data_IF_196196111815
#
_entry.id   IF_196196111815
#
_cell.length_a   1.000
_cell.length_b   1.000
_cell.length_c   1.000
_cell.angle_alpha   90.00
_cell.angle_beta   90.00
_cell.angle_gamma   90.00
#
_symmetry.space_group_name_H-M   'P 1'
#
loop_
_entity.id
_entity.type
_entity.pdbx_description
1 polymer ?
#
# COMPACT_ATOMS: atom_id res chain seq x y z
N UNK A 1 17.54 -10.63 -12.11
CA UNK A 1 16.56 -10.08 -11.81
C UNK A 1 16.04 -10.00 -10.59
N UNK A 2 15.96 -8.61 -9.84
CA UNK A 2 15.98 -8.54 -8.35
C UNK A 2 14.28 -7.87 -8.00
N UNK A 3 13.45 -8.53 -7.10
CA UNK A 3 12.48 -8.23 -6.87
C UNK A 3 12.32 -7.36 -5.82
N UNK A 4 11.14 -6.16 -5.95
CA UNK A 4 11.11 -5.37 -4.69
C UNK A 4 10.03 -6.04 -3.73
N UNK A 5 9.97 -6.20 -2.82
CA UNK A 5 9.26 -6.73 -1.51
C UNK A 5 8.11 -5.90 -1.48
N UNK A 6 6.69 -6.00 -1.19
CA UNK A 6 6.19 -5.01 -0.35
C UNK A 6 5.31 -5.98 0.57
N UNK A 7 4.75 -5.10 2.19
CA UNK A 7 3.94 -5.55 2.95
C UNK A 7 2.76 -4.64 2.35
N UNK A 8 1.67 -5.05 1.48
CA UNK A 8 0.27 -4.20 0.94
C UNK A 8 -1.03 -4.71 1.26
N UNK A 9 -1.90 -4.14 1.19
CA UNK A 9 -3.18 -4.43 1.17
C UNK A 9 -3.90 -4.22 -0.32
N UNK A 10 -4.70 -4.81 -0.72
CA UNK A 10 -5.35 -4.39 -1.92
C UNK A 10 -6.83 -3.71 -2.08
N UNK A 11 -6.80 -2.55 -2.55
CA UNK A 11 -7.70 -1.73 -2.52
C UNK A 11 -8.90 -2.37 -3.11
N UNK A 12 -10.16 -2.51 -2.74
CA UNK A 12 -11.48 -2.77 -2.85
C UNK A 12 -12.12 -1.29 -2.97
N UNK A 13 -13.03 -1.33 -3.95
CA UNK A 13 -13.96 -0.47 -4.67
C UNK A 13 -14.06 0.96 -3.48
N UNK A 14 -14.51 0.34 -2.72
CA UNK A 14 -14.75 1.67 -1.22
C UNK A 14 -14.12 2.00 -0.68
N UNK A 15 -12.68 1.32 -0.28
CA UNK A 15 -11.87 2.19 -0.08
C UNK A 15 -10.99 3.19 -1.30
N UNK A 16 -11.07 2.86 -2.23
CA UNK A 16 -10.73 3.69 -3.81
C UNK A 16 -11.46 5.05 -3.72
N UNK A 17 -12.76 4.75 -3.57
CA UNK A 17 -13.78 5.79 -3.41
C UNK A 17 -13.72 6.24 -1.99
N UNK A 18 -13.04 6.36 -1.64
CA UNK A 18 -13.32 7.17 0.13
C UNK A 18 -11.43 8.04 -0.02
N UNK A 19 -10.71 7.34 -1.24
CA UNK A 19 -9.35 8.10 -1.18
C UNK A 19 -9.43 9.02 -2.96
N UNK A 20 -10.73 8.95 -3.30
CA UNK A 20 -10.55 9.66 -4.06
C UNK A 20 -12.01 10.93 -4.33
N UNK A 21 -12.60 10.75 -3.05
CA UNK A 21 -13.45 11.56 -2.06
C UNK A 21 -12.41 12.92 -1.78
N UNK A 22 -11.56 12.46 -1.23
CA UNK A 22 -11.02 13.89 -0.05
C UNK A 22 -9.46 13.52 -0.59
N UNK A 23 -8.93 13.76 -1.61
CA UNK A 23 -8.22 13.84 -2.58
C UNK A 23 -6.68 14.57 -1.17
N UNK A 24 -7.12 15.90 -1.30
CA UNK A 24 -6.12 16.75 -0.29
C UNK A 24 -5.63 16.07 1.04
N UNK A 25 -6.76 15.50 1.94
CA UNK A 25 -6.31 14.73 3.03
C UNK A 25 -5.19 13.44 2.46
N UNK A 26 -5.51 12.76 1.56
CA UNK A 26 -4.61 11.53 1.75
C UNK A 26 -3.16 12.02 0.88
N UNK A 27 -2.98 12.72 -0.44
CA UNK A 27 -1.69 13.42 -0.72
C UNK A 27 -0.66 13.52 -0.29
N UNK A 28 -0.80 14.34 1.36
CA UNK A 28 0.53 14.34 1.35
C UNK A 28 1.14 12.86 1.99
N UNK A 29 0.51 11.64 2.47
CA UNK A 29 0.65 10.25 2.86
C UNK A 29 0.90 9.18 2.19
N UNK A 30 0.64 9.82 0.49
CA UNK A 30 0.94 8.73 -0.24
C UNK A 30 2.49 8.59 -0.61
N UNK A 31 2.57 8.00 -1.22
CA UNK A 31 4.13 7.79 -1.94
C UNK A 31 4.97 8.66 -1.27
N UNK A 32 4.72 8.72 0.11
CA UNK A 32 6.11 9.11 1.03
C UNK A 32 6.94 7.85 1.25
N UNK A 33 8.02 8.17 1.76
CA UNK A 33 8.95 7.28 1.98
C UNK A 33 8.88 6.43 3.34
N UNK A 34 7.95 7.58 4.50
CA UNK A 34 7.79 7.73 5.72
C UNK A 34 6.19 6.45 5.54
N UNK A 35 5.64 6.64 4.67
CA UNK A 35 4.16 5.85 4.90
C UNK A 35 3.50 4.93 4.14
N UNK A 36 2.69 5.01 2.60
CA UNK A 36 2.47 3.88 1.90
C UNK A 36 2.13 4.24 0.44
N UNK A 37 2.95 3.69 -0.46
CA UNK A 37 3.19 4.29 -2.06
C UNK A 37 1.49 3.27 -2.27
N UNK A 38 0.81 3.66 -3.04
CA UNK A 38 -0.04 3.35 -4.06
C UNK A 38 0.16 2.45 -5.20
N UNK A 39 0.67 1.22 -5.47
CA UNK A 39 1.00 0.54 -6.49
C UNK A 39 0.13 0.13 -7.13
N UNK A 40 0.11 -0.32 -8.87
CA UNK A 40 -0.30 -1.50 -9.40
C UNK A 40 0.60 -2.51 -9.73
N UNK A 41 -0.33 -3.54 -9.08
CA UNK A 41 0.59 -4.81 -9.38
C UNK A 41 -0.56 -5.70 -9.94
N UNK A 42 -0.49 -6.06 -11.49
CA UNK A 42 -1.06 -7.17 -11.61
C UNK A 42 -2.19 -6.99 -12.11
N UNK A 43 -2.77 -5.57 -12.35
CA UNK A 43 -3.93 -4.93 -12.66
C UNK A 43 -4.76 -4.84 -11.06
N UNK A 44 -4.34 -4.46 -9.94
CA UNK A 44 -4.68 -4.69 -8.84
C UNK A 44 -4.14 -3.38 -8.18
N UNK A 45 -4.50 -2.65 -8.03
CA UNK A 45 -4.61 -1.48 -7.21
C UNK A 45 -4.20 -1.79 -5.13
N UNK A 46 -2.80 -0.99 -4.79
CA UNK A 46 -2.60 -1.60 -3.74
C UNK A 46 -2.19 -0.26 -2.90
N UNK A 47 -2.66 -0.29 -1.49
CA UNK A 47 -1.41 0.67 -0.64
C UNK A 47 -0.54 -0.31 0.53
N UNK A 48 0.75 0.00 -0.34
CA UNK A 48 1.79 -0.79 -0.06
C UNK A 48 3.07 0.16 0.75
N UNK A 49 3.61 -0.72 1.51
CA UNK A 49 4.94 -0.41 2.00
C UNK A 49 5.98 -0.99 1.74
N UNK A 50 7.09 -0.38 1.27
CA UNK A 50 8.32 -1.43 0.11
C UNK A 50 8.97 -1.71 1.64
N UNK A 51 8.95 -2.77 1.55
CA UNK A 51 10.48 -3.29 2.70
C UNK A 51 11.60 -3.07 2.44
N UNK A 52 12.56 -2.94 3.20
CA UNK A 52 14.02 -3.23 3.69
C UNK A 52 14.41 -4.63 2.50
N UNK A 53 15.79 -4.99 2.57
CA UNK A 53 16.47 -6.22 1.68
C UNK A 53 15.67 -7.23 2.55
N UNK A 54 14.91 -8.52 2.04
CA UNK A 54 13.63 -9.17 2.41
C UNK A 54 15.40 -11.10 2.30
N UNK A 55 15.24 -11.51 3.16
CA UNK A 55 14.04 -11.62 4.45
C UNK A 55 14.63 -10.65 5.69
N UNK A 56 13.75 -10.27 6.30
CA UNK A 56 13.91 -10.09 7.51
C UNK A 56 13.84 -10.95 8.66
N UNK A 57 14.63 -10.29 9.88
CA UNK A 57 14.50 -10.86 10.86
C UNK A 57 13.11 -11.20 11.85
N UNK A 58 12.80 -11.76 12.36
CA UNK A 58 11.20 -12.00 12.84
C UNK A 58 11.23 -10.50 13.44
N UNK A 59 11.74 -10.08 14.53
CA UNK A 59 11.54 -8.55 15.18
C UNK A 59 11.71 -7.68 14.29
N UNK A 60 12.20 -8.06 13.30
CA UNK A 60 11.87 -6.42 12.09
C UNK A 60 10.63 -6.58 11.61
N UNK A 61 9.94 -7.84 11.34
CA UNK A 61 9.10 -7.97 11.00
C UNK A 61 7.33 -7.57 11.31
N UNK A 62 7.77 -8.53 12.59
CA UNK A 62 7.00 -7.96 13.42
C UNK A 62 6.54 -6.62 13.87
N UNK A 63 7.60 -5.46 13.83
CA UNK A 63 7.85 -4.07 13.46
C UNK A 63 7.28 -3.54 12.49
N UNK A 64 7.36 -4.19 11.33
CA UNK A 64 6.81 -3.73 10.13
C UNK A 64 5.35 -3.75 9.88
N UNK A 65 4.60 -5.04 10.69
CA UNK A 65 3.51 -5.46 10.25
C UNK A 65 3.24 -4.37 10.72
N UNK A 66 3.32 -3.83 12.71
CA UNK A 66 2.81 -2.93 13.84
C UNK A 66 2.80 -1.60 13.00
N UNK A 67 3.77 -1.52 12.23
CA UNK A 67 4.00 0.04 11.51
C UNK A 67 2.96 0.33 10.56
N UNK A 68 2.58 -0.73 9.89
CA UNK A 68 1.94 -0.77 8.32
C UNK A 68 0.13 -0.60 8.73
N UNK A 69 0.03 -1.92 9.77
CA UNK A 69 -1.35 -2.00 10.55
C UNK A 69 -1.52 -0.48 11.08
N UNK A 70 -0.78 0.38 11.71
CA UNK A 70 -1.10 1.27 12.65
C UNK A 70 -1.01 2.62 11.14
N UNK A 71 -0.73 2.55 10.17
CA UNK A 71 -0.88 3.94 9.03
C UNK A 71 -1.86 3.41 8.43
N UNK A 72 -2.20 1.97 8.12
CA UNK A 72 -3.78 1.20 7.32
C UNK A 72 -4.82 1.94 8.65
N UNK A 73 -4.97 1.55 9.71
CA UNK A 73 -6.06 1.95 10.34
C UNK A 73 -6.54 3.22 11.17
N UNK A 74 -5.14 4.11 11.31
CA UNK A 74 -5.71 5.28 12.07
C UNK A 74 -4.93 6.18 10.89
N UNK A 75 -4.38 6.36 10.11
CA UNK A 75 -4.01 7.23 9.03
C UNK A 75 -5.10 6.88 8.20
N UNK A 76 -5.19 6.16 7.07
CA UNK A 76 -5.82 5.63 6.18
C UNK A 76 -7.48 4.96 6.01
N UNK A 77 -7.67 4.56 7.14
CA UNK A 77 -8.86 4.55 7.95
C UNK A 77 -9.31 2.59 7.15
N UNK A 78 -8.29 2.39 6.92
CA UNK A 78 -8.54 1.15 6.51
C UNK A 78 -8.78 -0.71 7.32
N UNK A 79 -9.89 -0.41 8.54
CA UNK A 79 -10.23 -1.02 9.45
C UNK A 79 -10.04 -2.78 8.93
N UNK A 80 -10.30 -3.45 7.54
CA UNK A 80 -10.16 -4.56 7.67
C UNK A 80 -9.04 -4.86 6.80
N UNK A 81 -7.68 -4.79 7.75
CA UNK A 81 -6.23 -5.12 7.16
C UNK A 81 -5.89 -6.84 7.03
N UNK A 82 -6.74 -8.18 7.85
CA UNK A 82 -7.17 -9.37 7.32
C UNK A 82 -6.36 -9.67 6.15
N UNK A 83 -6.36 -8.90 5.11
CA UNK A 83 -5.80 -9.18 3.66
C UNK A 83 -4.27 -8.74 3.18
N UNK A 84 -3.89 -8.13 4.36
CA UNK A 84 -2.38 -7.65 4.14
C UNK A 84 -1.71 -9.00 3.76
N UNK A 85 -0.97 -8.49 3.05
CA UNK A 85 -0.41 -9.85 2.12
C UNK A 85 1.01 -9.03 1.98
N UNK A 86 2.40 -10.19 1.68
CA UNK A 86 3.27 -10.24 1.25
C UNK A 86 3.40 -10.20 -0.16
N UNK A 87 3.81 -9.25 -1.14
CA UNK A 87 4.08 -9.51 -2.54
C UNK A 87 5.54 -8.81 -2.82
N UNK A 88 5.81 -9.86 -3.84
CA UNK A 88 7.58 -10.10 -4.47
C UNK A 88 6.93 -9.20 -5.84
N UNK A 89 7.34 -8.01 -5.66
CA UNK A 89 7.00 -7.74 -7.56
C UNK A 89 8.33 -7.62 -8.60
N UNK A 90 8.55 -8.19 -9.61
CA UNK A 90 9.00 -7.89 -10.57
C UNK A 90 9.30 -6.77 -11.37
N UNK A 91 7.84 -6.30 -11.36
CA UNK A 91 7.22 -5.21 -11.91
C UNK A 91 6.30 -4.76 -11.69
N UNK A 92 6.51 -3.13 -11.19
CA UNK A 92 5.21 -2.57 -10.45
C UNK A 92 5.11 -1.00 -10.95
N UNK A 93 3.81 -0.66 -11.08
CA UNK A 93 3.74 1.28 -11.58
C UNK A 93 3.33 1.51 -10.16
N UNK A 94 3.71 3.08 -9.57
CA UNK A 94 3.21 4.04 -8.49
C UNK A 94 2.35 4.64 -9.41
N UNK A 95 1.35 4.79 -8.81
CA UNK A 95 -0.23 5.62 -8.77
C UNK A 95 -0.02 6.36 -8.04
N UNK A 96 -0.88 7.68 -8.67
CA UNK A 96 -1.00 8.72 -8.29
C UNK A 96 -2.81 8.63 -8.03
N UNK A 97 -3.51 9.28 -6.85
CA UNK A 97 -4.91 9.39 -6.83
C UNK A 97 -5.52 9.39 -8.45
N UNK A 98 -5.40 10.50 -9.00
CA UNK A 98 -6.17 10.26 -9.94
C UNK A 98 -5.84 9.21 -11.03
N UNK A 99 -4.54 8.86 -11.22
CA UNK A 99 -4.66 7.29 -11.68
C UNK A 99 -5.45 6.43 -11.13
N UNK A 100 -5.37 6.65 -10.09
CA UNK A 100 -6.29 5.68 -9.33
C UNK A 100 -7.81 5.83 -9.51
N UNK A 101 -8.15 6.95 -9.82
CA UNK A 101 -9.56 7.37 -10.06
C UNK A 101 -9.84 6.81 -11.81
N UNK A 102 -9.13 6.82 -12.87
CA UNK A 102 -9.09 5.97 -14.30
C UNK A 102 -9.18 4.86 -14.36
N UNK A 103 -8.27 4.10 -12.84
CA UNK A 103 -8.44 2.48 -13.10
C UNK A 103 -9.96 1.69 -13.22
N UNK A 104 -10.00 0.74 -13.82
CA UNK A 104 -10.54 -0.18 -14.00
C UNK A 104 -10.62 -1.82 -13.58
N UNK A 105 -11.18 -1.98 -12.91
CA UNK A 105 -10.49 -3.45 -12.47
C UNK A 105 -10.84 -4.57 -14.09
#
# INVERSE_FOLDING_TARGET
>A
MSFTYFLALPLDILTQKRLLQFPKRWGPFLNSTLYLSLIDYHHVPYLAKQLPPFPLRVEEWEKVIAHVSSLLIHTFLCPHISVLQLLACSQFQKLTLEELGTYKP
#
